data_IF_269668568258
#
_entry.id   IF_269668568258
#
_cell.length_a   1.000
_cell.length_b   1.000
_cell.length_c   1.000
_cell.angle_alpha   90.00
_cell.angle_beta   90.00
_cell.angle_gamma   90.00
#
_symmetry.space_group_name_H-M   'P 1'
#
loop_
_entity.id
_entity.type
_entity.pdbx_description
1 polymer ?
#
# COMPACT_ATOMS: atom_id res chain seq x y z
N UNK A 1 10.62 -5.41 -10.97
CA UNK A 1 10.54 -4.52 -10.42
C UNK A 1 9.37 -3.59 -10.20
N UNK A 2 8.97 -3.40 -9.29
CA UNK A 2 7.55 -2.54 -9.24
C UNK A 2 6.47 -3.36 -9.14
N UNK A 3 5.47 -2.63 -9.52
CA UNK A 3 3.86 -3.63 -9.74
C UNK A 3 4.07 -5.27 -10.18
N UNK A 4 3.44 -5.85 -8.97
CA UNK A 4 2.79 -7.32 -9.62
C UNK A 4 1.35 -7.44 -9.21
N UNK A 5 1.45 -8.39 -10.05
CA UNK A 5 -0.17 -8.98 -9.59
C UNK A 5 0.19 -9.75 -8.49
N UNK A 6 -1.22 -9.49 -8.07
CA UNK A 6 -1.46 -9.97 -6.42
C UNK A 6 -1.50 -11.81 -6.57
N UNK A 7 -1.72 -12.35 -7.68
CA UNK A 7 -1.60 -13.52 -7.75
C UNK A 7 -0.44 -14.06 -7.59
N UNK A 8 0.44 -13.30 -7.78
CA UNK A 8 1.89 -13.94 -8.28
C UNK A 8 2.33 -13.88 -6.83
N UNK A 9 1.62 -13.30 -5.84
CA UNK A 9 2.20 -13.58 -4.35
C UNK A 9 1.48 -14.65 -4.08
N UNK A 10 0.21 -15.22 -4.70
CA UNK A 10 -0.35 -16.15 -3.87
C UNK A 10 0.38 -17.05 -3.22
N UNK A 11 2.20 -17.48 -3.53
CA UNK A 11 2.68 -18.72 -2.60
C UNK A 11 3.91 -17.77 -1.69
N UNK A 12 3.69 -16.38 -1.25
CA UNK A 12 4.18 -16.01 -0.54
C UNK A 12 3.73 -15.25 0.35
N UNK A 13 4.19 -15.15 1.60
CA UNK A 13 3.92 -14.24 3.09
C UNK A 13 3.80 -13.01 2.34
N UNK A 14 2.53 -12.05 2.46
CA UNK A 14 2.41 -11.11 1.98
C UNK A 14 1.48 -10.39 3.26
N UNK A 15 1.77 -8.93 2.76
CA UNK A 15 1.60 -8.14 4.33
C UNK A 15 0.80 -6.69 3.58
N UNK A 16 -0.07 -6.05 4.05
CA UNK A 16 -0.84 -4.85 3.13
C UNK A 16 -0.26 -4.04 4.20
N UNK A 17 0.44 -2.89 3.68
CA UNK A 17 1.32 -2.06 4.62
C UNK A 17 0.71 -0.29 4.21
N UNK A 18 -0.36 -0.25 3.47
CA UNK A 18 -0.63 1.16 2.89
C UNK A 18 -2.28 1.02 2.16
N UNK A 19 -3.37 1.53 2.47
CA UNK A 19 -4.47 2.43 1.53
C UNK A 19 -4.27 3.88 0.88
N UNK A 20 -4.15 3.76 -0.30
CA UNK A 20 -4.23 5.19 -1.01
C UNK A 20 -5.62 5.56 -1.05
N UNK A 21 -5.79 6.71 -0.93
CA UNK A 21 -7.03 7.26 -0.71
C UNK A 21 -7.26 7.94 -2.42
N UNK A 22 -6.59 8.35 -2.54
CA UNK A 22 -6.65 8.55 -3.84
C UNK A 22 -5.79 8.61 -4.90
N UNK A 23 -5.61 8.81 -6.37
CA UNK A 23 -4.49 8.62 -7.52
C UNK A 23 -3.55 9.42 -7.14
N UNK A 24 -3.19 10.89 -6.48
CA UNK A 24 -1.84 10.96 -6.47
C UNK A 24 -1.59 10.58 -5.43
N UNK A 25 -1.90 9.64 -4.10
CA UNK A 25 -1.49 9.11 -3.08
C UNK A 25 -0.85 7.69 -3.60
N UNK A 26 -1.66 7.25 -4.16
CA UNK A 26 -1.27 5.89 -4.52
C UNK A 26 0.25 5.73 -6.13
N UNK A 27 0.10 7.37 -6.99
CA UNK A 27 1.20 7.41 -7.38
C UNK A 27 2.29 7.57 -6.51
N UNK A 28 2.44 8.38 -5.60
CA UNK A 28 3.48 8.87 -4.90
C UNK A 28 3.82 7.48 -4.38
N UNK A 29 3.42 6.35 -3.78
CA UNK A 29 3.95 5.35 -3.04
C UNK A 29 4.14 3.84 -4.27
N UNK A 30 3.81 4.15 -5.35
CA UNK A 30 4.44 3.64 -6.68
C UNK A 30 6.00 3.78 -6.80
N UNK A 31 6.01 5.22 -7.05
CA UNK A 31 6.93 5.68 -7.61
C UNK A 31 8.41 5.17 -5.73
N UNK A 32 7.78 5.39 -5.05
CA UNK A 32 8.63 5.12 -3.83
C UNK A 32 9.13 4.04 -3.47
N UNK A 33 7.90 3.28 -3.78
CA UNK A 33 8.66 1.49 -3.76
C UNK A 33 9.52 1.32 -5.11
N UNK A 34 9.05 1.89 -6.44
CA UNK A 34 9.88 1.12 -7.71
C UNK A 34 10.70 1.85 -7.36
N UNK A 35 11.57 3.36 -7.13
CA UNK A 35 12.76 3.99 -7.16
C UNK A 35 13.81 3.18 -5.96
N UNK A 36 13.15 2.13 -5.14
CA UNK A 36 13.70 1.70 -3.92
C UNK A 36 14.04 0.09 -4.26
N UNK A 37 13.70 -0.35 -5.43
CA UNK A 37 13.10 -2.00 -6.39
C UNK A 37 12.72 -2.65 -5.59
N UNK A 38 11.21 -2.39 -5.07
CA UNK A 38 10.69 -3.81 -3.97
C UNK A 38 9.48 -3.60 -5.02
N UNK A 39 9.26 -4.94 -4.73
CA UNK A 39 8.23 -5.55 -5.33
C UNK A 39 6.53 -5.35 -4.74
N UNK A 40 5.90 -5.20 -5.05
CA UNK A 40 4.41 -4.52 -4.68
C UNK A 40 3.09 -4.81 -5.64
N UNK A 41 2.22 -5.24 -5.26
CA UNK A 41 0.95 -5.33 -5.42
C UNK A 41 -0.05 -4.53 -4.85
N UNK A 42 -1.05 -4.50 -6.13
CA UNK A 42 -1.92 -3.18 -5.55
C UNK A 42 -3.29 -4.12 -5.57
N UNK A 43 -4.63 -3.75 -5.17
CA UNK A 43 -5.88 -3.94 -4.60
C UNK A 43 -6.82 -2.88 -4.55
N UNK A 44 -7.55 -2.92 -5.28
CA UNK A 44 -9.02 -1.94 -4.99
C UNK A 44 -9.73 -2.74 -4.04
N UNK A 45 -9.39 -1.57 -2.73
CA UNK A 45 -10.44 -2.34 -1.74
C UNK A 45 -11.21 -1.24 -1.10
N UNK A 46 -12.33 -2.01 -0.65
CA UNK A 46 -13.42 -0.78 0.10
C UNK A 46 -12.80 -0.57 1.90
N UNK A 47 -13.14 1.15 1.93
CA UNK A 47 -12.40 1.16 3.48
C UNK A 47 -13.73 2.29 3.82
N UNK A 48 -13.43 2.55 5.07
CA UNK A 48 -14.62 3.03 5.82
C UNK A 48 -13.81 4.37 6.37
N UNK A 49 -13.79 5.47 5.77
CA UNK A 49 -13.43 6.64 6.10
C UNK A 49 -13.99 7.01 8.09
N UNK A 50 -12.82 7.30 8.58
CA UNK A 50 -13.04 7.96 9.55
C UNK A 50 -14.62 8.59 9.76
N UNK A 51 -14.99 9.39 9.28
CA UNK A 51 -16.40 9.57 9.49
C UNK A 51 -18.08 8.84 9.03
N UNK A 52 -18.30 8.79 10.40
CA UNK A 52 -19.63 8.48 9.96
C UNK A 52 -20.89 8.89 9.48
N UNK A 53 -20.42 9.97 8.47
CA UNK A 53 -21.33 10.64 7.57
C UNK A 53 -20.69 10.03 6.56
N UNK A 54 -19.88 9.42 6.03
CA UNK A 54 -19.61 9.17 4.60
C UNK A 54 -19.78 7.62 4.42
N UNK A 55 -20.11 7.37 3.23
CA UNK A 55 -20.27 5.51 2.91
C UNK A 55 -18.34 5.66 2.69
N UNK A 56 -19.00 4.27 2.53
CA UNK A 56 -17.56 3.38 2.09
C UNK A 56 -17.27 3.39 0.64
N UNK A 57 -15.69 3.86 0.49
CA UNK A 57 -14.67 4.16 -0.42
C UNK A 57 -13.95 3.14 -0.43
N UNK A 58 -13.59 3.10 -2.40
CA UNK A 58 -12.48 2.31 -2.23
C UNK A 58 -10.80 2.52 -2.45
N UNK A 59 -10.62 2.31 -1.90
CA UNK A 59 -8.74 2.79 -2.13
C UNK A 59 -7.68 1.63 -2.65
N UNK A 60 -6.59 1.89 -2.91
CA UNK A 60 -5.95 0.95 -3.43
C UNK A 60 -4.95 0.56 -2.34
N UNK A 61 -4.85 -0.63 -1.96
CA UNK A 61 -4.33 -1.15 -1.23
C UNK A 61 -2.93 -1.62 -1.94
N UNK A 62 -1.52 -1.10 -0.87
CA UNK A 62 -0.72 -1.88 -1.25
C UNK A 62 -0.31 -2.71 -0.24
N UNK A 63 0.52 -3.87 -1.20
CA UNK A 63 1.11 -4.97 -0.52
C UNK A 63 2.49 -5.66 -1.06
N UNK A 64 3.09 -6.00 0.08
CA UNK A 64 4.56 -5.91 0.23
C UNK A 64 4.88 -7.25 0.67
N UNK A 65 6.23 -8.40 0.10
CA UNK A 65 6.54 -9.43 0.89
C UNK A 65 6.47 -9.04 2.46
N UNK A 66 5.82 -10.35 3.24
CA UNK A 66 6.16 -9.46 4.84
C UNK A 66 6.95 -9.36 5.45
N UNK A 67 8.83 -9.75 5.04
CA UNK A 67 9.80 -9.65 5.21
C UNK A 67 9.99 -8.39 4.74
N UNK A 68 9.25 -7.54 4.12
CA UNK A 68 10.14 -6.13 3.31
C UNK A 68 8.94 -5.40 4.04
N UNK A 69 7.77 -5.56 5.39
CA UNK A 69 6.73 -4.66 5.76
C UNK A 69 7.56 -3.66 6.42
N UNK A 70 8.09 -3.75 7.37
CA UNK A 70 8.84 -2.95 8.37
C UNK A 70 9.42 -1.73 7.70
N UNK A 71 10.30 -2.49 6.80
CA UNK A 71 10.99 -1.71 5.77
C UNK A 71 10.51 -0.21 5.07
N UNK A 72 9.37 -0.91 4.29
CA UNK A 72 8.64 -0.13 3.58
C UNK A 72 7.95 1.08 4.22
N UNK A 73 7.64 0.58 5.48
CA UNK A 73 6.52 1.13 5.98
C UNK A 73 6.93 2.16 6.45
N UNK A 74 8.83 2.63 7.07
CA UNK A 74 9.67 3.68 6.81
C UNK A 74 9.68 3.88 6.09
N UNK A 75 10.24 3.66 4.93
CA UNK A 75 10.04 4.11 4.04
C UNK A 75 9.12 5.09 3.78
N UNK A 76 8.13 4.95 3.47
CA UNK A 76 6.81 5.47 3.24
C UNK A 76 7.07 6.84 4.40
N UNK A 77 7.07 6.55 5.68
CA UNK A 77 7.24 7.36 6.96
C UNK A 77 8.54 9.03 6.60
N UNK A 78 9.57 8.27 6.22
CA UNK A 78 10.35 9.30 6.18
C UNK A 78 10.07 10.11 4.72
N UNK A 79 9.54 9.37 4.17
CA UNK A 79 8.69 10.82 3.00
C UNK A 79 7.79 11.61 2.99
N UNK A 80 7.19 11.84 4.50
CA UNK A 80 6.30 11.77 5.40
C UNK A 80 4.45 11.86 4.37
N UNK A 81 4.70 10.66 3.87
CA UNK A 81 3.20 9.66 3.24
C UNK A 81 2.89 8.48 4.37
N UNK A 82 3.33 8.70 5.80
CA UNK A 82 2.37 7.95 6.54
C UNK A 82 1.27 8.16 6.91
N UNK A 83 0.40 8.69 6.30
CA UNK A 83 -0.74 8.93 6.93
C UNK A 83 -2.30 7.88 6.60
N UNK A 84 -1.73 6.72 5.10
CA UNK A 84 -2.15 5.53 5.11
C UNK A 84 -1.77 4.41 5.65
N UNK A 85 -0.96 4.72 6.31
CA UNK A 85 0.05 3.04 6.92
C UNK A 85 -0.81 1.87 7.74
N UNK A 86 -0.94 1.01 7.41
CA UNK A 86 -1.56 -0.11 7.97
C UNK A 86 -0.50 -0.85 8.85
N UNK A 87 -0.93 -0.90 9.93
CA UNK A 87 -0.29 -2.14 10.76
C UNK A 87 -0.86 -2.91 11.63
N UNK A 88 -0.62 -4.30 11.17
CA UNK A 88 -1.90 -5.68 11.14
C UNK A 88 -0.79 -6.57 11.98
#
# INVERSE_FOLDING_TARGET
MGRIDLEKFSDLNITRIYIAQNIKEAQSIEKLLTEKNVDYALSMEPFLPPSLLQSERMGAAFYVESTQSEICRQLIIDRGLGAGIIYD
#
